data_IF_232317139892
#
_entry.id   IF_232317139892
#
_cell.length_a   1.000
_cell.length_b   1.000
_cell.length_c   1.000
_cell.angle_alpha   90.00
_cell.angle_beta   90.00
_cell.angle_gamma   90.00
#
_symmetry.space_group_name_H-M   'P 1'
#
loop_
_entity.id
_entity.type
_entity.pdbx_description
1 polymer ?
#
# COMPACT_ATOMS: atom_id res chain seq x y z
N UNK A 1 14.00 -15.26 -4.49
CA UNK A 1 12.79 -14.72 -4.01
C UNK A 1 13.65 -14.93 -2.49
N UNK A 2 13.86 -16.03 -1.91
CA UNK A 2 14.17 -16.25 -0.46
C UNK A 2 15.12 -15.35 -0.25
N UNK A 3 16.60 -15.26 -1.31
CA UNK A 3 17.74 -14.04 -0.21
C UNK A 3 17.49 -12.97 0.17
N UNK A 4 15.96 -12.05 -0.73
CA UNK A 4 15.40 -10.86 -0.01
C UNK A 4 14.82 -11.11 1.00
N UNK A 5 13.99 -12.02 1.43
CA UNK A 5 12.98 -12.51 2.42
C UNK A 5 14.26 -12.70 3.90
N UNK A 6 15.07 -13.35 3.56
CA UNK A 6 15.94 -13.95 4.50
C UNK A 6 17.05 -12.58 4.86
N UNK A 7 17.30 -11.24 4.37
CA UNK A 7 18.00 -10.73 4.59
C UNK A 7 17.16 -9.17 4.99
N UNK A 8 15.47 -9.11 4.79
CA UNK A 8 14.85 -8.43 5.59
C UNK A 8 14.71 -8.62 6.95
N UNK A 9 14.60 -9.89 6.71
CA UNK A 9 13.90 -10.24 8.16
C UNK A 9 15.28 -10.43 9.26
N UNK A 10 16.49 -10.87 8.92
CA UNK A 10 17.75 -10.49 9.67
C UNK A 10 18.03 -9.28 10.02
N UNK A 11 17.14 -8.28 9.24
CA UNK A 11 17.07 -6.09 9.36
C UNK A 11 16.55 -5.74 9.83
N UNK A 12 15.24 -6.68 10.47
CA UNK A 12 14.32 -6.47 10.84
C UNK A 12 14.36 -6.80 12.70
N UNK A 13 14.87 -7.48 12.60
CA UNK A 13 15.52 -8.35 14.04
C UNK A 13 16.82 -7.70 14.67
N UNK A 14 16.70 -7.14 13.95
CA UNK A 14 18.19 -5.87 14.36
C UNK A 14 17.18 -4.85 14.94
N UNK A 15 16.40 -4.44 14.44
CA UNK A 15 15.96 -2.90 14.87
C UNK A 15 14.49 -3.24 15.76
N UNK A 16 14.36 -4.50 16.70
CA UNK A 16 13.77 -5.06 17.30
C UNK A 16 11.92 -5.02 17.12
N UNK A 17 11.82 -4.85 16.33
CA UNK A 17 10.47 -4.51 15.52
C UNK A 17 9.69 -5.98 15.88
N UNK A 18 8.80 -6.08 15.69
CA UNK A 18 8.01 -7.41 15.65
C UNK A 18 8.12 -8.02 14.26
N UNK A 19 8.58 -8.78 13.29
CA UNK A 19 8.75 -9.00 12.30
C UNK A 19 7.67 -8.74 11.26
N UNK A 20 6.59 -9.62 11.43
CA UNK A 20 5.26 -9.98 10.61
C UNK A 20 4.27 -8.88 10.66
N UNK A 21 4.48 -8.10 11.76
CA UNK A 21 3.13 -6.88 12.19
C UNK A 21 3.79 -5.60 11.14
N UNK A 22 5.02 -5.73 10.99
CA UNK A 22 5.74 -4.14 10.90
C UNK A 22 5.28 -4.57 9.36
N UNK A 23 5.86 -6.03 8.66
CA UNK A 23 5.49 -5.95 7.29
C UNK A 23 4.11 -5.87 6.77
N UNK A 24 3.28 -6.36 7.53
CA UNK A 24 1.69 -6.10 7.45
C UNK A 24 1.27 -4.50 7.08
N UNK A 25 1.24 -4.05 8.03
CA UNK A 25 1.36 -2.47 8.10
C UNK A 25 2.06 -1.71 6.38
N UNK A 26 3.26 -1.93 6.69
CA UNK A 26 4.50 -2.09 5.59
C UNK A 26 3.64 -2.07 4.39
N UNK A 27 2.96 -2.92 4.16
CA UNK A 27 2.57 -3.65 2.80
C UNK A 27 0.86 -3.12 2.28
N UNK A 28 0.50 -2.78 4.06
CA UNK A 28 -1.06 -1.75 3.79
C UNK A 28 -0.75 -0.33 3.25
N UNK A 29 0.21 0.42 3.96
CA UNK A 29 0.42 1.40 3.24
C UNK A 29 1.04 1.85 2.05
N UNK A 30 2.11 1.09 1.48
CA UNK A 30 2.33 0.64 -0.22
C UNK A 30 1.16 0.37 -0.94
N UNK A 31 0.33 -0.59 -0.83
CA UNK A 31 -0.83 -0.87 -1.19
C UNK A 31 -1.50 0.72 -0.99
N UNK A 32 -2.12 0.87 -0.27
CA UNK A 32 -2.78 2.06 -0.10
C UNK A 32 -2.23 3.43 -1.44
N UNK A 33 -0.66 3.42 -1.14
CA UNK A 33 -0.47 4.65 -2.06
C UNK A 33 -0.22 4.07 -3.33
N UNK A 34 0.06 3.08 -3.48
CA UNK A 34 -0.13 2.18 -4.53
C UNK A 34 -1.42 2.79 -5.58
N UNK A 35 -2.59 2.45 -5.17
CA UNK A 35 -4.05 2.40 -5.57
C UNK A 35 -4.20 3.98 -6.01
N UNK A 36 -3.40 4.76 -4.88
CA UNK A 36 -4.23 6.52 -4.63
C UNK A 36 -3.38 6.68 -6.38
N UNK A 37 -2.44 6.35 -6.37
CA UNK A 37 -1.59 6.88 -7.99
C UNK A 37 -1.89 6.30 -9.00
N UNK A 38 -2.42 4.96 -8.96
CA UNK A 38 -3.07 4.44 -10.05
C UNK A 38 -4.80 5.09 -10.77
N UNK A 39 -5.55 5.71 -9.37
CA UNK A 39 -6.30 6.83 -8.85
C UNK A 39 -6.29 8.21 -9.87
N UNK A 40 -5.09 8.69 -9.22
CA UNK A 40 -4.78 9.95 -9.94
C UNK A 40 -4.39 9.71 -11.52
N UNK A 41 -4.23 8.74 -11.65
CA UNK A 41 -3.85 8.55 -13.15
C UNK A 41 -4.70 8.20 -14.21
N UNK A 42 -5.70 7.71 -13.47
CA UNK A 42 -7.13 7.19 -14.28
C UNK A 42 -8.00 7.94 -14.36
N UNK A 43 -8.03 9.13 -13.08
CA UNK A 43 -8.92 10.11 -13.03
C UNK A 43 -7.97 11.49 -14.09
N UNK A 44 -6.69 11.30 -14.17
CA UNK A 44 -5.88 12.71 -14.77
C UNK A 44 -5.72 14.36 -13.41
N UNK A 45 -6.10 13.54 -12.48
CA UNK A 45 -5.88 14.67 -11.65
C UNK A 45 -5.29 14.53 -9.91
N UNK A 46 -4.66 15.11 -9.21
CA UNK A 46 -4.60 14.85 -7.93
C UNK A 46 -5.60 15.08 -6.71
N UNK A 47 -5.76 14.40 -5.47
CA UNK A 47 -6.88 15.13 -4.58
C UNK A 47 -6.95 16.71 -4.61
N UNK A 48 -8.46 17.17 -5.08
CA UNK A 48 -8.54 18.26 -5.22
C UNK A 48 -7.69 19.51 -5.72
N UNK A 49 -7.26 18.94 -6.96
CA UNK A 49 -6.50 19.24 -7.98
C UNK A 49 -7.58 19.94 -8.99
N UNK A 50 -7.29 20.78 -9.33
CA UNK A 50 -7.95 21.51 -10.37
C UNK A 50 -7.06 21.27 -11.82
N UNK A 51 -7.90 20.11 -12.77
CA UNK A 51 -7.15 20.08 -13.89
C UNK A 51 -8.56 19.89 -14.96
N UNK A 52 -8.11 20.48 -16.41
CA UNK A 52 -8.99 20.44 -17.58
C UNK A 52 -8.67 19.11 -18.17
N UNK A 53 -7.83 17.95 -17.67
CA UNK A 53 -7.92 16.84 -17.90
C UNK A 53 -8.35 15.55 -16.97
N UNK A 54 -9.28 16.25 -16.63
CA UNK A 54 -10.37 15.37 -15.46
C UNK A 54 -11.08 14.75 -15.94
N UNK A 55 -11.24 13.69 -16.04
CA UNK A 55 -12.07 12.48 -16.57
C UNK A 55 -13.51 12.21 -15.75
N UNK A 56 -13.02 11.90 -14.34
CA UNK A 56 -13.97 11.20 -13.56
C UNK A 56 -13.94 11.89 -11.99
N UNK A 57 -14.63 11.59 -11.48
CA UNK A 57 -14.27 11.90 -9.35
C UNK A 57 -14.33 10.96 -8.58
N UNK A 58 -13.86 10.78 -7.63
CA UNK A 58 -13.16 9.73 -6.41
C UNK A 58 -14.41 9.57 -5.78
N UNK A 59 -14.86 7.98 -5.63
CA UNK A 59 -16.33 7.83 -5.69
C UNK A 59 -15.92 7.25 -3.82
N UNK A 60 -15.24 7.66 -2.96
CA UNK A 60 -14.72 7.34 -1.60
C UNK A 60 -14.15 6.31 -2.01
N UNK A 61 -13.80 5.26 -0.41
CA UNK A 61 -13.45 4.26 -0.28
C UNK A 61 -14.74 3.15 0.45
N UNK A 62 -14.09 1.41 -0.01
CA UNK A 62 -14.64 0.50 0.53
C UNK A 62 -13.65 -0.25 0.85
N UNK A 63 -14.05 -0.71 1.98
CA UNK A 63 -13.65 -1.56 2.80
C UNK A 63 -13.53 -3.36 2.06
N UNK A 64 -12.21 -3.92 2.35
CA UNK A 64 -11.87 -4.82 2.01
C UNK A 64 -10.83 -5.66 2.16
N UNK A 65 -11.54 -7.17 2.92
CA UNK A 65 -10.08 -7.65 3.36
C UNK A 65 -9.41 -8.17 2.51
N UNK A 66 -7.55 -8.58 2.60
CA UNK A 66 -7.25 -9.01 1.97
C UNK A 66 -6.07 -9.98 2.42
N UNK A 67 -6.31 -11.31 2.31
CA UNK A 67 -5.36 -12.31 2.59
C UNK A 67 -4.09 -12.12 2.14
N UNK A 68 -3.01 -12.42 2.81
CA UNK A 68 -1.82 -12.02 2.22
C UNK A 68 -0.67 -12.97 3.10
N UNK A 69 0.31 -13.20 2.61
CA UNK A 69 1.17 -14.13 3.21
C UNK A 69 2.10 -13.64 4.25
N UNK A 70 1.34 -12.20 5.15
CA UNK A 70 2.05 -11.53 6.36
C UNK A 70 0.72 -11.33 6.74
N UNK A 71 -0.03 -12.00 6.72
CA UNK A 71 -1.33 -12.03 7.37
C UNK A 71 -2.76 -11.72 6.66
N UNK A 72 -3.72 -11.11 6.90
CA UNK A 72 -5.18 -10.22 6.09
C UNK A 72 -5.12 -8.76 6.87
N UNK A 73 -4.90 -8.12 5.75
CA UNK A 73 -4.74 -6.87 5.88
C UNK A 73 -6.20 -5.96 5.86
N UNK A 74 -6.70 -5.47 6.66
CA UNK A 74 -8.19 -4.92 6.39
C UNK A 74 -7.88 -3.20 5.39
#
# INVERSE_FOLDING_TARGET
MTTFSIALEELLRKTGVDDFDFLREGLRVLAQGLMELEVSQRIGADRYERSAERSTYRNGYRERQWDTRVGTID
#
